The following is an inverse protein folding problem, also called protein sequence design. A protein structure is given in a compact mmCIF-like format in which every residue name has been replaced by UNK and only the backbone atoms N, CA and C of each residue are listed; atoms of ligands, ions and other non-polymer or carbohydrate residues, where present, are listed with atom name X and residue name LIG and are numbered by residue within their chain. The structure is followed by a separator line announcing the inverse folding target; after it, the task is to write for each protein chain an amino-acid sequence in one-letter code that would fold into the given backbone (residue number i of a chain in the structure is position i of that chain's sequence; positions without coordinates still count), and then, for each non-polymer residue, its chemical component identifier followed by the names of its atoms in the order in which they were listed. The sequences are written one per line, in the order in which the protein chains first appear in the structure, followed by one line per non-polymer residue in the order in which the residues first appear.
data_IF_716196177668
#
_entry.id   IF_716196177668
#
_cell.length_a   1.000
_cell.length_b   1.000
_cell.length_c   1.000
_cell.angle_alpha   90.00
_cell.angle_beta   90.00
_cell.angle_gamma   90.00
#
_symmetry.space_group_name_H-M   'P 1'
#
loop_
_entity.id
_entity.type
_entity.pdbx_description
1 polymer ?
#
# COMPACT_ATOMS: atom_id res chain seq x y z
N UNK A 1 -38.01 -23.86 50.37
CA UNK A 1 -39.28 -23.73 49.76
C UNK A 1 -39.05 -23.20 48.47
N UNK A 2 -38.59 -23.63 47.21
CA UNK A 2 -38.38 -22.87 46.39
C UNK A 2 -39.67 -22.60 44.76
N UNK A 3 -40.14 -21.65 44.75
CA UNK A 3 -41.63 -21.64 43.44
C UNK A 3 -40.90 -22.26 42.56
N UNK A 4 -41.40 -23.07 42.03
CA UNK A 4 -41.37 -23.39 40.02
C UNK A 4 -41.67 -22.03 39.59
N UNK A 5 -40.77 -21.22 38.63
CA UNK A 5 -40.30 -20.08 37.91
C UNK A 5 -41.29 -20.77 36.21
N UNK A 6 -42.29 -19.80 35.98
CA UNK A 6 -43.25 -20.74 35.42
C UNK A 6 -42.51 -20.33 33.82
N UNK A 7 -43.23 -21.13 33.24
CA UNK A 7 -42.24 -21.79 31.98
C UNK A 7 -42.33 -20.52 30.83
N UNK A 8 -41.83 -19.92 31.00
CA UNK A 8 -42.04 -18.77 29.78
C UNK A 8 -42.35 -19.53 28.10
N UNK A 9 -43.46 -18.92 27.54
CA UNK A 9 -44.20 -19.87 27.14
C UNK A 9 -43.67 -20.24 25.37
N UNK A 10 -42.98 -21.43 25.02
CA UNK A 10 -42.35 -21.56 23.89
C UNK A 10 -42.65 -20.93 22.40
N UNK A 11 -43.77 -20.29 22.89
CA UNK A 11 -44.76 -19.83 21.57
C UNK A 11 -44.09 -18.33 21.33
N UNK A 12 -43.87 -17.29 22.59
CA UNK A 12 -43.11 -16.46 22.64
C UNK A 12 -41.83 -16.24 21.98
N UNK A 13 -40.99 -17.30 22.55
CA UNK A 13 -39.74 -17.50 21.69
C UNK A 13 -39.59 -18.04 20.34
N UNK A 14 -40.53 -19.13 20.18
CA UNK A 14 -41.03 -18.90 18.81
C UNK A 14 -40.48 -18.02 17.92
N UNK A 15 -41.79 -17.21 18.35
CA UNK A 15 -42.26 -15.99 17.68
C UNK A 15 -41.40 -14.59 16.74
N UNK A 16 -40.22 -14.61 17.87
CA UNK A 16 -39.25 -13.49 18.51
C UNK A 16 -38.45 -14.47 17.49
N UNK A 17 -37.90 -15.64 17.86
CA UNK A 17 -36.74 -15.98 15.98
C UNK A 17 -37.23 -16.00 15.14
N UNK A 18 -38.70 -16.72 14.56
CA UNK A 18 -39.02 -16.55 13.45
C UNK A 18 -39.05 -15.04 12.36
N UNK A 19 -38.87 -14.22 13.51
CA UNK A 19 -38.71 -12.85 12.29
C UNK A 19 -37.55 -12.72 11.74
N UNK A 20 -37.33 -12.17 10.55
CA UNK A 20 -35.93 -12.07 9.90
C UNK A 20 -35.08 -11.09 10.28
N UNK A 21 -33.90 -11.07 10.68
CA UNK A 21 -33.06 -10.26 10.73
C UNK A 21 -33.06 -8.78 10.35
N UNK A 22 -32.91 -7.56 11.03
CA UNK A 22 -33.51 -6.74 9.82
C UNK A 22 -31.66 -6.43 9.04
N UNK A 23 -31.52 -6.24 7.67
CA UNK A 23 -30.86 -5.62 6.76
C UNK A 23 -30.50 -4.36 7.40
N UNK A 24 -28.79 -4.92 8.18
CA UNK A 24 -28.13 -3.69 8.79
C UNK A 24 -27.67 -3.36 6.99
N UNK A 25 -27.47 -1.99 7.15
CA UNK A 25 -27.23 -1.21 6.07
C UNK A 25 -25.27 -1.90 6.03
N UNK A 26 -24.61 -2.18 4.80
CA UNK A 26 -22.92 -2.33 4.55
C UNK A 26 -22.24 -1.16 5.53
N UNK A 27 -21.45 -1.51 6.19
CA UNK A 27 -20.49 -0.63 6.83
C UNK A 27 -19.69 0.66 5.81
N UNK A 28 -19.76 1.63 5.77
CA UNK A 28 -19.25 2.62 4.76
C UNK A 28 -17.60 2.49 5.04
N UNK A 29 -16.58 1.70 4.92
CA UNK A 29 -15.24 1.87 4.93
C UNK A 29 -14.77 3.40 4.82
N UNK A 30 -13.87 4.40 6.43
CA UNK A 30 -13.56 5.84 6.22
C UNK A 30 -12.31 5.16 5.19
N UNK A 31 -12.69 6.90 4.34
CA UNK A 31 -11.35 7.08 3.15
C UNK A 31 -9.60 6.68 4.38
N UNK A 32 -9.50 5.85 3.71
CA UNK A 32 -7.62 6.26 3.92
C UNK A 32 -7.10 7.07 3.59
N UNK A 33 -6.10 7.49 4.33
CA UNK A 33 -5.01 8.35 4.06
C UNK A 33 -4.57 9.12 2.52
N UNK A 34 -4.76 7.69 1.90
CA UNK A 34 -4.29 7.45 0.39
C UNK A 34 -5.76 7.77 -0.82
N UNK A 35 -6.63 7.31 -0.16
CA UNK A 35 -7.57 7.81 -1.35
C UNK A 35 -8.25 9.29 -1.21
N UNK A 36 -7.56 9.58 -2.26
CA UNK A 36 -8.53 10.73 -3.14
C UNK A 36 -9.30 10.95 -3.27
N UNK A 37 -10.37 11.85 -2.03
CA UNK A 37 -11.81 12.47 -2.32
C UNK A 37 -11.95 12.25 -3.54
N UNK A 38 -12.82 11.62 -3.83
CA UNK A 38 -13.66 11.89 -4.82
C UNK A 38 -14.41 13.11 -4.80
N UNK A 39 -14.96 13.72 -6.05
CA UNK A 39 -15.64 14.88 -5.78
C UNK A 39 -16.41 14.96 -4.69
N UNK A 40 -16.56 16.01 -4.03
CA UNK A 40 -17.31 16.77 -2.98
C UNK A 40 -19.05 16.05 -3.25
N UNK A 41 -19.69 15.43 -2.18
CA UNK A 41 -20.49 15.36 -2.63
C UNK A 41 -21.72 16.44 -2.24
N UNK A 42 -22.93 16.36 -2.45
CA UNK A 42 -24.05 17.05 -2.79
C UNK A 42 -23.58 17.97 -1.40
N UNK A 43 -24.17 17.29 -0.42
CA UNK A 43 -23.99 17.55 1.07
C UNK A 43 -22.92 18.57 1.71
N UNK A 44 -21.60 17.66 0.82
CA UNK A 44 -20.13 18.38 0.79
C UNK A 44 -20.41 19.90 0.46
N UNK A 45 -20.76 20.51 -0.68
CA UNK A 45 -21.42 21.10 -1.54
C UNK A 45 -22.18 22.03 -0.97
N UNK A 46 -23.20 21.97 -0.10
CA UNK A 46 -24.19 22.52 0.45
C UNK A 46 -23.25 23.33 2.13
N UNK A 47 -22.24 22.39 2.35
CA UNK A 47 -21.67 22.79 3.41
C UNK A 47 -20.44 23.91 3.32
N UNK A 48 -19.68 23.58 2.14
CA UNK A 48 -18.66 24.35 1.58
C UNK A 48 -19.77 25.79 1.39
N UNK A 49 -20.51 25.80 0.94
CA UNK A 49 -21.32 26.91 0.18
C UNK A 49 -21.59 28.03 1.60
N UNK A 50 -22.04 27.14 2.77
CA UNK A 50 -22.04 28.20 3.66
C UNK A 50 -21.14 28.36 4.30
N UNK A 51 -20.29 27.74 4.15
CA UNK A 51 -18.65 28.04 4.70
C UNK A 51 -17.87 29.36 3.82
N UNK A 52 -18.47 29.24 2.54
CA UNK A 52 -17.97 30.48 2.33
C UNK A 52 -18.67 31.81 2.31
N UNK A 53 -19.90 31.90 2.93
CA UNK A 53 -21.02 32.74 2.79
C UNK A 53 -20.31 33.67 4.00
N UNK A 54 -19.48 32.90 5.08
CA UNK A 54 -18.99 33.45 6.76
C UNK A 54 -17.45 33.63 6.08
N UNK A 55 -16.88 33.19 5.38
CA UNK A 55 -15.21 33.44 5.61
C UNK A 55 -14.90 34.10 4.11
N UNK A 56 -15.37 33.52 3.63
CA UNK A 56 -15.18 34.61 1.94
C UNK A 56 -14.93 35.85 1.85
N UNK A 57 -15.69 36.70 2.64
CA UNK A 57 -16.14 37.93 3.12
C UNK A 57 -14.57 38.59 2.60
N UNK A 58 -14.28 39.82 2.12
CA UNK A 58 -12.90 40.31 1.54
C UNK A 58 -12.40 40.71 3.07
N UNK A 59 -11.35 40.24 3.58
CA UNK A 59 -10.02 40.60 4.66
C UNK A 59 -9.85 41.99 4.37
N UNK A 60 -10.94 42.52 4.72
CA UNK A 60 -9.75 44.46 4.46
C UNK A 60 -8.39 44.53 5.29
N UNK A 61 -7.23 44.28 4.57
CA UNK A 61 -6.14 44.39 5.29
C UNK A 61 -5.49 46.24 5.23
N UNK A 62 -5.94 46.47 6.47
CA UNK A 62 -4.93 47.68 6.27
C UNK A 62 -3.51 47.93 5.79
N UNK A 63 -4.02 49.26 5.16
CA UNK A 63 -2.66 49.11 4.13
C UNK A 63 -1.47 49.10 4.44
N UNK A 64 -0.58 48.33 4.21
CA UNK A 64 0.77 48.62 4.34
C UNK A 64 1.75 49.44 4.34
N UNK A 65 1.94 49.87 5.33
CA UNK A 65 2.91 51.42 5.92
C UNK A 65 4.18 50.82 5.10
N UNK A 66 4.54 51.67 3.69
CA UNK A 66 5.87 51.13 2.89
C UNK A 66 6.85 52.36 3.56
N UNK A 67 7.62 51.67 4.47
CA UNK A 67 8.72 52.57 4.78
C UNK A 67 9.93 52.57 3.91
N UNK A 68 10.64 53.72 3.45
CA UNK A 68 11.86 53.86 2.31
C UNK A 68 12.75 52.48 2.73
N UNK A 69 13.47 51.91 2.35
CA UNK A 69 14.53 51.36 1.98
C UNK A 69 15.65 52.84 2.91
N UNK A 70 16.82 51.30 3.46
CA UNK A 70 17.58 52.38 4.12
C UNK A 70 18.54 52.39 3.38
N UNK A 71 19.41 53.73 3.04
CA UNK A 71 20.95 53.98 2.41
C UNK A 71 21.35 52.70 2.30
N UNK A 72 22.34 52.89 1.60
CA UNK A 72 23.35 51.60 0.99
C UNK A 72 24.68 52.07 1.72
N UNK A 73 25.00 51.39 2.87
CA UNK A 73 26.17 51.42 3.22
C UNK A 73 27.18 51.06 2.20
N UNK A 74 28.49 51.42 2.04
CA UNK A 74 29.62 51.51 0.97
C UNK A 74 30.34 50.23 1.94
N UNK A 75 29.99 49.11 2.32
CA UNK A 75 31.12 47.93 2.40
C UNK A 75 32.05 47.45 1.70
N UNK A 76 33.55 47.80 2.03
CA UNK A 76 34.78 47.01 1.46
C UNK A 76 34.90 46.21 0.68
N UNK A 77 34.27 45.88 -0.82
CA UNK A 77 35.15 44.49 -1.13
C UNK A 77 36.49 44.51 -0.67
N UNK A 78 36.93 43.11 -0.43
CA UNK A 78 38.21 42.46 -0.45
C UNK A 78 38.43 42.56 -1.74
N UNK A 79 39.60 43.20 -2.19
CA UNK A 79 40.12 42.32 -3.48
C UNK A 79 40.77 40.88 -3.63
N UNK A 80 40.15 40.46 -4.44
CA UNK A 80 41.17 38.73 -4.63
C UNK A 80 42.92 38.89 -5.09
N UNK A 81 43.69 38.79 -3.74
CA UNK A 81 44.85 38.59 -4.65
C UNK A 81 44.93 37.07 -5.56
N UNK A 82 45.66 36.95 -6.61
CA UNK A 82 45.82 36.03 -7.86
C UNK A 82 45.87 34.60 -5.86
N UNK A 83 45.16 33.76 -7.23
CA UNK A 83 46.27 32.47 -5.96
C UNK A 83 47.48 32.03 -7.44
N UNK A 84 48.42 31.76 -6.27
CA UNK A 84 49.81 31.29 -7.36
C UNK A 84 48.91 29.74 -7.24
N UNK A 85 49.75 29.82 -8.82
CA UNK A 85 49.59 28.56 -9.89
C UNK A 85 50.52 27.31 -9.08
N UNK A 86 50.15 26.83 -8.52
CA UNK A 86 51.37 25.07 -8.30
C UNK A 86 51.29 24.36 -9.51
N UNK A 87 52.16 23.72 -9.75
CA UNK A 87 52.45 22.97 -11.24
C UNK A 87 51.36 21.80 -11.13
N UNK A 88 50.90 22.11 -12.19
CA UNK A 88 50.03 20.41 -12.50
C UNK A 88 50.68 19.17 -13.29
N UNK A 89 51.33 18.19 -11.91
CA UNK A 89 51.68 16.98 -12.22
C UNK A 89 50.60 15.89 -11.98
N UNK A 90 50.30 14.76 -12.89
CA UNK A 90 49.88 13.71 -13.17
C UNK A 90 48.90 13.13 -12.34
N UNK A 91 47.62 13.38 -11.98
CA UNK A 91 46.73 12.73 -11.35
C UNK A 91 46.62 11.12 -12.41
N UNK A 92 47.70 10.78 -12.47
CA UNK A 92 47.80 9.08 -12.72
C UNK A 92 47.50 8.47 -11.81
N UNK A 93 45.61 7.80 -11.92
CA UNK A 93 45.23 6.19 -11.62
C UNK A 93 46.60 5.93 -10.38
N UNK A 94 46.38 5.74 -9.18
CA UNK A 94 47.12 5.47 -8.01
C UNK A 94 46.68 3.99 -8.52
N UNK A 95 47.17 3.22 -9.15
CA UNK A 95 47.26 1.44 -8.56
C UNK A 95 47.47 1.14 -7.49
N UNK A 96 46.63 0.09 -6.90
CA UNK A 96 46.01 -0.61 -5.91
C UNK A 96 47.82 -1.10 -4.98
N UNK A 97 48.55 -0.24 -4.98
CA UNK A 97 49.83 -0.82 -3.92
C UNK A 97 49.48 -0.45 -2.30
N UNK A 98 49.29 -1.10 -1.63
CA UNK A 98 48.87 -0.84 -0.10
C UNK A 98 50.02 -0.94 0.43
N UNK A 99 50.40 0.20 0.65
CA UNK A 99 51.24 0.98 1.89
C UNK A 99 50.16 1.36 3.22
N UNK A 100 50.23 0.66 3.89
CA UNK A 100 49.35 0.87 5.38
C UNK A 100 49.63 1.72 6.25
N UNK A 101 51.00 2.39 5.38
CA UNK A 101 51.76 3.44 6.65
C UNK A 101 51.53 5.03 5.99
N UNK A 102 51.53 4.86 4.72
CA UNK A 102 50.70 5.65 3.60
C UNK A 102 49.52 6.08 4.28
N UNK A 103 48.80 5.27 4.46
CA UNK A 103 46.85 5.51 4.75
C UNK A 103 46.68 5.98 5.98
N UNK A 104 47.69 5.28 7.17
CA UNK A 104 47.79 6.22 8.22
C UNK A 104 48.47 7.46 8.45
N UNK A 105 49.26 7.70 7.60
CA UNK A 105 49.80 9.26 7.62
C UNK A 105 49.00 10.47 6.90
N UNK A 106 47.81 9.94 5.88
CA UNK A 106 47.34 10.30 5.79
C UNK A 106 46.20 11.00 6.12
N UNK A 107 45.71 9.63 6.82
CA UNK A 107 44.56 9.78 7.73
C UNK A 107 44.99 10.25 9.23
N UNK A 108 46.03 10.34 9.50
CA UNK A 108 46.67 11.49 10.74
C UNK A 108 46.56 12.70 10.45
N UNK A 109 47.15 13.25 9.21
CA UNK A 109 46.77 14.43 8.03
C UNK A 109 45.79 15.42 8.07
N UNK A 110 44.87 14.41 7.64
CA UNK A 110 43.44 14.86 7.39
C UNK A 110 42.08 15.05 8.61
N UNK A 111 42.83 14.73 10.01
CA UNK A 111 42.03 14.58 11.20
C UNK A 111 42.78 16.29 11.83
N UNK A 112 41.44 17.32 11.87
CA UNK A 112 41.96 18.61 12.55
C UNK A 112 42.69 18.23 14.14
N UNK A 113 43.87 19.22 14.03
CA UNK A 113 44.36 19.07 15.80
C UNK A 113 43.47 19.06 16.80
N UNK A 114 42.52 19.77 16.27
CA UNK A 114 41.66 20.60 17.51
C UNK A 114 40.00 19.89 16.96
N UNK A 115 39.60 18.94 17.90
CA UNK A 115 38.15 18.61 17.30
C UNK A 115 37.25 19.82 18.12
N UNK A 116 36.66 20.26 16.91
CA UNK A 116 35.12 21.37 17.67
C UNK A 116 34.15 20.39 17.62
N UNK A 117 33.56 20.83 19.24
CA UNK A 117 32.39 19.96 19.41
C UNK A 117 31.27 20.48 18.84
N UNK A 118 30.88 21.46 17.57
CA UNK A 118 29.93 22.10 17.19
C UNK A 118 29.35 20.90 15.49
N UNK A 119 29.88 19.86 15.24
CA UNK A 119 29.98 19.12 14.43
C UNK A 119 29.60 17.63 14.73
N UNK A 120 28.47 17.25 15.22
CA UNK A 120 28.89 15.59 15.74
C UNK A 120 27.65 15.01 14.09
N UNK A 121 28.50 14.48 13.48
CA UNK A 121 28.00 13.96 12.02
C UNK A 121 26.69 12.71 13.08
N UNK A 122 25.29 12.94 12.25
CA UNK A 122 24.68 11.97 12.68
C UNK A 122 25.18 10.55 12.48
N UNK A 123 24.94 9.41 13.19
CA UNK A 123 24.35 8.01 13.28
C UNK A 123 24.25 7.70 11.85
N UNK A 124 25.19 6.69 11.22
CA UNK A 124 25.06 6.36 10.03
C UNK A 124 23.42 5.86 9.82
N UNK A 125 22.87 5.88 8.53
CA UNK A 125 21.38 5.67 8.35
C UNK A 125 21.30 4.20 8.26
N UNK A 126 20.89 3.64 9.45
CA UNK A 126 20.96 1.73 9.75
C UNK A 126 19.47 1.79 8.92
N UNK A 127 19.78 1.11 7.95
CA UNK A 127 18.65 0.66 6.75
C UNK A 127 18.12 -0.38 7.69
N UNK A 128 16.70 -0.68 7.44
CA UNK A 128 16.05 -1.83 8.26
C UNK A 128 16.32 -2.86 7.99
N UNK A 129 16.54 -4.32 8.31
CA UNK A 129 17.69 -5.22 8.98
C UNK A 129 17.17 -6.33 7.32
N UNK A 130 17.91 -6.04 6.37
CA UNK A 130 17.94 -6.95 5.70
C UNK A 130 18.44 -8.42 5.75
N UNK A 131 17.54 -9.70 5.98
CA UNK A 131 17.92 -10.87 6.09
C UNK A 131 19.47 -11.34 5.05
N UNK A 132 20.34 -11.97 5.84
CA UNK A 132 20.98 -12.29 4.41
C UNK A 132 21.14 -13.61 4.49
N UNK A 133 20.35 -14.00 3.20
CA UNK A 133 20.67 -15.34 2.94
C UNK A 133 22.03 -15.62 2.86
N UNK A 134 22.49 -16.88 3.01
CA UNK A 134 23.66 -17.67 3.16
C UNK A 134 24.21 -17.55 1.61
N UNK A 135 25.24 -17.19 0.95
CA UNK A 135 25.95 -17.21 -0.34
C UNK A 135 25.56 -15.98 -0.99
N UNK A 136 24.12 -15.35 -0.74
CA UNK A 136 24.30 -14.04 -1.75
C UNK A 136 25.47 -13.04 -1.31
N UNK A 137 25.60 -12.14 -2.45
CA UNK A 137 26.39 -10.76 -2.01
C UNK A 137 25.65 -10.00 -1.57
N UNK A 138 26.11 -8.68 -0.49
CA UNK A 138 25.50 -7.67 0.08
C UNK A 138 24.37 -6.64 -0.75
N UNK A 139 23.19 -7.05 -0.66
CA UNK A 139 22.16 -6.27 -1.48
C UNK A 139 21.94 -4.50 -1.25
N UNK A 140 23.80 -3.98 -2.29
CA UNK A 140 23.61 -3.02 -2.58
C UNK A 140 22.60 -2.25 -2.95
N UNK A 141 23.08 -0.69 -2.44
CA UNK A 141 21.68 0.17 -3.01
C UNK A 141 21.43 0.05 -4.38
N UNK A 142 20.24 -0.39 -4.77
CA UNK A 142 19.67 -0.79 -6.05
C UNK A 142 20.43 0.64 -7.31
N UNK A 143 21.34 -0.32 -7.93
CA UNK A 143 22.01 0.48 -9.22
C UNK A 143 21.10 1.36 -10.18
N UNK A 144 20.00 1.34 -9.62
CA UNK A 144 19.06 2.49 -10.52
C UNK A 144 18.79 3.62 -9.92
N UNK A 145 18.85 4.01 -8.59
CA UNK A 145 18.70 4.81 -7.79
C UNK A 145 19.57 5.77 -8.80
N UNK A 146 19.18 7.36 -8.68
CA UNK A 146 20.05 8.30 -9.41
C UNK A 146 21.44 8.15 -8.47
N UNK A 147 22.84 7.64 -8.74
CA UNK A 147 24.13 8.28 -7.96
C UNK A 147 23.76 9.63 -7.61
N UNK A 148 23.39 10.50 -7.63
CA UNK A 148 23.03 11.82 -7.39
C UNK A 148 21.82 11.98 -7.09
N UNK A 149 21.17 12.42 -5.79
CA UNK A 149 19.65 12.70 -5.40
C UNK A 149 19.76 13.91 -5.96
N UNK A 150 18.79 14.64 -6.31
CA UNK A 150 18.29 15.73 -6.97
C UNK A 150 18.70 16.84 -5.52
N UNK A 151 19.10 18.31 -5.78
CA UNK A 151 19.17 19.17 -4.53
C UNK A 151 17.74 19.68 -4.58
N UNK A 152 16.75 19.44 -4.15
CA UNK A 152 15.37 20.12 -3.50
C UNK A 152 15.62 21.51 -2.88
N UNK A 153 15.46 22.35 -3.19
CA UNK A 153 15.00 23.34 -2.40
C UNK A 153 14.77 22.97 -1.12
N UNK A 154 14.76 23.87 0.62
CA UNK A 154 14.33 23.14 1.51
C UNK A 154 13.11 23.76 1.42
N UNK A 155 12.28 24.65 0.86
CA UNK A 155 11.08 24.91 0.76
C UNK A 155 11.31 26.12 -1.01
N UNK A 156 10.24 26.12 -1.48
CA UNK A 156 9.74 26.36 -2.32
C UNK A 156 8.70 28.03 -1.96
N UNK A 157 9.51 28.93 -2.62
CA UNK A 157 9.00 30.57 -2.39
C UNK A 157 7.01 30.48 -2.63
N UNK A 158 6.82 29.86 -3.72
CA UNK A 158 5.05 29.86 -4.43
C UNK A 158 5.35 28.51 -5.15
N UNK A 159 3.87 27.68 -4.97
CA UNK A 159 3.28 26.80 -5.61
C UNK A 159 3.70 26.50 -7.13
N UNK A 160 3.66 28.04 -8.13
CA UNK A 160 3.92 27.45 -9.34
C UNK A 160 5.49 27.50 -9.46
N UNK A 161 6.25 28.10 -8.59
CA UNK A 161 7.75 27.45 -8.67
C UNK A 161 7.83 26.14 -8.43
N UNK A 162 7.64 25.49 -7.15
CA UNK A 162 7.58 24.28 -7.26
C UNK A 162 7.14 22.77 -8.22
N UNK A 163 5.72 23.28 -8.75
CA UNK A 163 5.59 23.03 -10.24
C UNK A 163 6.26 22.93 -11.08
N UNK A 164 6.59 24.01 -11.99
CA UNK A 164 7.57 24.26 -12.85
C UNK A 164 9.25 23.59 -12.37
N UNK A 165 9.49 23.38 -11.12
CA UNK A 165 10.61 22.37 -10.75
C UNK A 165 10.48 21.30 -10.96
N UNK A 166 9.63 20.74 -10.15
CA UNK A 166 9.20 19.45 -10.92
C UNK A 166 8.58 18.92 -11.89
N UNK A 167 8.10 20.02 -13.11
CA UNK A 167 8.05 19.83 -14.15
C UNK A 167 9.15 19.71 -14.80
N UNK A 168 10.20 20.66 -14.73
CA UNK A 168 11.46 20.59 -15.24
C UNK A 168 12.86 19.58 -14.93
N UNK A 169 12.69 19.21 -13.83
CA UNK A 169 13.46 18.46 -13.04
C UNK A 169 13.40 16.69 -14.03
N UNK A 170 14.71 16.77 -14.18
CA UNK A 170 15.00 15.54 -15.56
C UNK A 170 15.87 14.90 -14.56
N UNK A 171 16.30 13.20 -14.63
CA UNK A 171 16.79 12.76 -13.76
C UNK A 171 17.69 12.34 -15.19
N UNK A 172 19.45 12.54 -14.75
CA UNK A 172 20.22 11.50 -15.90
C UNK A 172 20.08 10.07 -15.94
N UNK A 173 19.23 10.35 -16.73
CA UNK A 173 19.27 8.77 -17.36
C UNK A 173 20.43 8.36 -17.58
N UNK A 174 21.04 6.69 -17.05
CA UNK A 174 22.36 6.44 -17.53
C UNK A 174 22.63 5.73 -18.92
N UNK A 175 23.49 6.26 -19.91
CA UNK A 175 23.47 5.38 -21.04
C UNK A 175 23.29 3.86 -20.85
N UNK A 176 23.13 3.00 -20.19
CA UNK A 176 22.96 1.98 -20.02
C UNK A 176 21.36 1.81 -20.07
N UNK A 177 20.60 2.56 -19.32
CA UNK A 177 19.06 2.72 -18.99
C UNK A 177 18.24 3.07 -20.64
N UNK A 178 18.91 4.07 -21.29
CA UNK A 178 18.58 4.53 -22.64
C UNK A 178 18.74 2.92 -23.95
N UNK A 179 19.50 2.51 -23.63
CA UNK A 179 19.88 1.31 -24.25
C UNK A 179 19.36 -0.44 -23.97
N UNK A 180 18.46 -0.56 -22.63
CA UNK A 180 17.84 -1.70 -22.26
C UNK A 180 16.53 -1.85 -22.70
N UNK A 181 16.39 -2.95 -23.26
CA UNK A 181 15.27 -3.26 -23.93
C UNK A 181 14.10 -3.83 -22.75
N UNK A 182 12.84 -3.72 -22.37
CA UNK A 182 12.27 -4.47 -21.35
C UNK A 182 12.01 -5.51 -22.05
N UNK A 183 12.59 -6.32 -20.50
CA UNK A 183 11.83 -7.80 -20.61
C UNK A 183 10.50 -8.58 -21.01
N UNK A 184 10.88 -9.68 -21.41
CA UNK A 184 9.90 -10.15 -22.12
C UNK A 184 8.58 -10.23 -21.10
N UNK A 185 8.75 -11.19 -20.02
CA UNK A 185 8.09 -10.29 -18.51
C UNK A 185 7.36 -9.25 -17.92
N UNK A 186 8.00 -8.02 -18.68
CA UNK A 186 7.61 -6.60 -18.41
C UNK A 186 6.85 -6.61 -19.61
N UNK A 187 7.32 -6.53 -20.54
CA UNK A 187 6.12 -6.43 -22.31
C UNK A 187 4.89 -7.50 -21.84
N UNK A 188 4.45 -8.40 -20.99
CA UNK A 188 3.86 -9.57 -20.88
C UNK A 188 2.85 -8.48 -19.82
N UNK A 189 3.15 -8.25 -19.03
CA UNK A 189 2.93 -7.60 -17.52
C UNK A 189 2.23 -6.16 -17.84
N UNK A 190 2.50 -5.39 -19.17
CA UNK A 190 1.94 -4.48 -19.49
C UNK A 190 0.75 -4.43 -20.21
N UNK A 191 0.68 -5.92 -20.86
CA UNK A 191 -0.63 -5.99 -21.77
C UNK A 191 -1.80 -5.69 -20.85
N UNK A 192 -2.92 -5.30 -21.52
CA UNK A 192 -3.93 -4.95 -20.64
C UNK A 192 -3.99 -6.63 -20.17
N UNK A 193 -4.96 -6.81 -19.15
CA UNK A 193 -5.21 -7.83 -18.53
C UNK A 193 -6.40 -8.58 -19.40
N UNK A 194 -6.58 -9.16 -20.37
CA UNK A 194 -7.64 -10.14 -20.44
C UNK A 194 -9.02 -10.37 -19.55
N UNK A 195 -10.03 -9.79 -20.01
CA UNK A 195 -11.46 -10.61 -19.37
C UNK A 195 -12.31 -11.38 -19.54
N UNK A 196 -12.84 -12.43 -19.01
CA UNK A 196 -12.65 -12.57 -18.07
C UNK A 196 -11.04 -13.19 -17.68
N UNK A 197 -10.65 -13.37 -16.32
CA UNK A 197 -9.48 -13.85 -16.27
C UNK A 197 -9.66 -15.40 -16.63
N UNK A 198 -8.27 -15.87 -17.09
CA UNK A 198 -7.84 -16.98 -17.77
C UNK A 198 -7.98 -17.88 -16.36
N UNK A 199 -9.04 -19.05 -16.22
CA UNK A 199 -9.61 -20.07 -15.22
C UNK A 199 -8.21 -20.63 -14.77
N UNK A 200 -7.78 -21.48 -13.87
CA UNK A 200 -6.97 -21.92 -13.37
C UNK A 200 -6.75 -23.09 -13.71
N UNK A 201 -8.30 -23.69 -14.45
CA UNK A 201 -8.73 -24.88 -14.62
C UNK A 201 -9.10 -25.07 -15.84
N UNK A 202 -8.65 -25.85 -16.72
CA UNK A 202 -8.77 -26.18 -18.06
C UNK A 202 -10.23 -25.63 -18.04
N UNK A 203 -11.04 -25.01 -19.08
CA UNK A 203 -12.75 -25.29 -19.01
C UNK A 203 -13.11 -26.72 -19.87
N UNK A 204 -13.93 -27.41 -19.45
CA UNK A 204 -14.12 -28.82 -19.59
C UNK A 204 -14.47 -28.72 -21.38
N UNK A 205 -14.17 -29.61 -22.21
CA UNK A 205 -14.76 -29.68 -23.97
C UNK A 205 -15.77 -28.97 -24.00
N UNK A 206 -16.60 -28.38 -24.84
CA UNK A 206 -17.92 -28.17 -25.09
C UNK A 206 -19.04 -29.21 -25.00
N UNK A 207 -18.04 -31.08 -25.09
CA UNK A 207 -18.65 -31.90 -24.94
C UNK A 207 -19.36 -32.81 -23.90
N UNK A 208 -18.89 -32.08 -23.02
CA UNK A 208 -19.24 -32.62 -20.97
C UNK A 208 -20.90 -31.71 -20.91
N UNK A 209 -21.37 -30.69 -21.86
CA UNK A 209 -22.63 -30.18 -21.63
C UNK A 209 -24.07 -30.97 -22.27
N UNK A 210 -23.53 -31.67 -22.57
CA UNK A 210 -24.34 -32.98 -22.96
C UNK A 210 -24.33 -33.21 -21.27
N UNK A 211 -25.55 -32.55 -20.55
CA UNK A 211 -26.26 -32.81 -19.61
C UNK A 211 -27.36 -34.07 -19.89
N UNK A 212 -27.11 -35.01 -19.43
CA UNK A 212 -27.97 -36.56 -19.79
C UNK A 212 -29.30 -35.60 -19.34
N UNK A 213 -29.99 -35.73 -20.81
CA UNK A 213 -31.40 -35.53 -20.91
C UNK A 213 -32.30 -35.88 -20.19
N UNK A 214 -32.91 -35.06 -18.67
CA UNK A 214 -33.92 -35.52 -17.94
C UNK A 214 -34.71 -36.76 -18.24
N UNK A 215 -34.46 -37.86 -18.34
CA UNK A 215 -35.64 -39.04 -18.45
C UNK A 215 -36.46 -39.22 -17.43
N UNK A 216 -37.88 -38.98 -17.80
CA UNK A 216 -38.61 -39.77 -17.03
C UNK A 216 -38.62 -41.40 -16.59
N UNK A 217 -38.71 -41.33 -15.42
CA UNK A 217 -38.73 -43.02 -14.71
C UNK A 217 -39.81 -43.52 -15.67
N UNK A 218 -39.69 -45.04 -16.09
CA UNK A 218 -40.57 -45.73 -16.68
C UNK A 218 -41.37 -46.22 -15.37
N UNK A 219 -42.67 -46.41 -15.78
CA UNK A 219 -43.21 -47.03 -14.72
C UNK A 219 -42.91 -48.02 -13.72
N UNK A 220 -42.06 -48.86 -14.11
CA UNK A 220 -41.33 -49.88 -13.53
C UNK A 220 -40.34 -48.92 -12.60
N UNK A 221 -39.72 -48.42 -12.62
CA UNK A 221 -38.77 -47.62 -12.00
C UNK A 221 -39.05 -46.97 -10.99
N UNK A 222 -40.15 -46.69 -11.69
CA UNK A 222 -41.48 -45.43 -10.44
C UNK A 222 -41.72 -46.45 -9.60
N UNK A 223 -42.36 -47.49 -9.79
CA UNK A 223 -43.07 -48.54 -8.76
C UNK A 223 -41.69 -49.37 -7.92
N UNK A 224 -40.70 -49.17 -8.45
CA UNK A 224 -39.01 -49.73 -7.29
C UNK A 224 -38.80 -48.55 -6.65
N UNK A 225 -38.45 -47.55 -7.52
CA UNK A 225 -38.19 -46.12 -6.34
C UNK A 225 -39.69 -45.95 -5.61
N UNK A 226 -40.72 -45.88 -5.66
CA UNK A 226 -41.83 -46.17 -4.24
C UNK A 226 -41.93 -46.87 -3.30
N UNK A 227 -41.07 -48.38 -3.94
CA UNK A 227 -41.25 -49.16 -2.88
C UNK A 227 -39.82 -48.96 -2.24
N UNK A 228 -38.84 -48.15 -2.75
CA UNK A 228 -37.22 -47.77 -2.03
C UNK A 228 -37.90 -47.29 -0.89
N UNK A 229 -38.71 -46.16 -1.20
CA UNK A 229 -38.81 -45.11 -0.61
C UNK A 229 -39.83 -44.97 0.43
N UNK A 230 -40.94 -45.82 0.68
CA UNK A 230 -41.52 -46.84 1.62
C UNK A 230 -40.48 -47.44 2.62
N UNK A 231 -39.52 -48.35 2.48
CA UNK A 231 -38.59 -48.83 3.31
C UNK A 231 -37.89 -47.89 4.12
N UNK A 232 -37.48 -46.36 3.29
CA UNK A 232 -36.51 -45.73 3.65
C UNK A 232 -37.17 -44.84 4.90
N UNK A 233 -38.75 -44.66 4.68
CA UNK A 233 -39.62 -44.00 5.23
C UNK A 233 -40.13 -45.08 6.35
N UNK A 234 -39.54 -45.88 6.87
CA UNK A 234 -39.85 -47.02 7.83
C UNK A 234 -38.64 -46.60 8.92
N UNK A 235 -38.84 -46.55 9.84
CA UNK A 235 -38.06 -45.81 11.26
C UNK A 235 -36.88 -47.44 11.20
N UNK A 236 -35.81 -46.95 11.09
CA UNK A 236 -34.83 -47.75 11.08
C UNK A 236 -34.63 -48.48 12.49
N UNK A 237 -34.38 -49.87 12.42
CA UNK A 237 -34.98 -50.61 13.25
C UNK A 237 -33.95 -50.47 14.93
N UNK A 238 -32.54 -50.12 14.97
CA UNK A 238 -32.00 -49.38 15.63
C UNK A 238 -33.03 -48.31 16.22
N UNK A 239 -33.52 -47.06 15.63
CA UNK A 239 -34.30 -46.13 16.13
C UNK A 239 -35.84 -47.16 17.10
N UNK A 240 -36.33 -47.94 16.40
CA UNK A 240 -37.06 -49.11 16.91
C UNK A 240 -36.85 -49.50 18.40
N UNK A 241 -35.34 -49.84 18.49
CA UNK A 241 -34.66 -50.66 19.62
C UNK A 241 -34.56 -49.66 20.92
N UNK A 242 -34.44 -48.28 20.23
CA UNK A 242 -34.11 -47.30 21.64
C UNK A 242 -35.61 -46.68 21.96
N UNK A 243 -36.37 -47.28 21.45
CA UNK A 243 -38.22 -46.86 22.09
C UNK A 243 -38.08 -47.63 23.21
N UNK A 244 -38.44 -47.11 24.51
CA UNK A 244 -38.85 -48.35 25.58
C UNK A 244 -39.98 -48.51 25.40
N UNK A 245 -40.18 -49.88 25.70
CA UNK A 245 -41.13 -50.80 25.28
C UNK A 245 -41.72 -50.54 26.28
N UNK A 246 -43.38 -50.33 26.05
CA UNK A 246 -44.57 -50.05 26.83
C UNK A 246 -45.06 -50.80 27.72
N UNK A 247 -44.60 -52.25 27.36
CA UNK A 247 -45.25 -53.75 27.99
C UNK A 247 -44.62 -53.62 29.61
N UNK A 248 -44.11 -52.39 30.19
CA UNK A 248 -43.26 -52.10 31.77
C UNK A 248 -44.54 -51.12 32.23
N UNK A 249 -45.85 -51.29 31.64
CA UNK A 249 -46.56 -49.73 32.33
C UNK A 249 -47.73 -50.36 32.47
N UNK A 250 -47.89 -51.70 32.93
CA UNK A 250 -49.21 -52.13 33.21
C UNK A 250 -48.80 -52.81 34.74
#
# INVERSE_FOLDING_TARGET
MWQPRRRRCSKEWCLRNAQPKPSIPPFKPEPTRWAKPGPMNLDDWVNFYKWCQVNAAPIERPPIKKEPPPPPTPERVPRMAEAPKAPIVGWTRCESGGNRDEQDAFSRLSSPRWRRGKYQPPPPEVFAYRPRLAYQPRPMPEPGRPANKIKVPCCFQHDDVESEFWATVRFPVSKNARSTMPSRKDCELSRPRAVPPKPHCPLPSQNAYLMPKRKKMTARQWRAHQQRLKILAQPSERILAELPCFCDRW
#
